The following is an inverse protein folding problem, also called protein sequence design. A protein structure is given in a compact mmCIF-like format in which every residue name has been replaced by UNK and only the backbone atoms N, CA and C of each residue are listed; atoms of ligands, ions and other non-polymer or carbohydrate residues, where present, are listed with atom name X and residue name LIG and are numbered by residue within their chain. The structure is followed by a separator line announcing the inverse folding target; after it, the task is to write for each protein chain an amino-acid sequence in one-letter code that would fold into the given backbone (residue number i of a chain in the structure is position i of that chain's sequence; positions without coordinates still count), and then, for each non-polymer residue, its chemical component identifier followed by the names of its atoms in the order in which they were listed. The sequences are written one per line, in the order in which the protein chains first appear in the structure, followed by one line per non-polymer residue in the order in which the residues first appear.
data_IF_135431279387
#
_entry.id   IF_135431279387
#
_cell.length_a   1.000
_cell.length_b   1.000
_cell.length_c   1.000
_cell.angle_alpha   90.00
_cell.angle_beta   90.00
_cell.angle_gamma   90.00
#
_symmetry.space_group_name_H-M   'P 1'
#
loop_
_entity.id
_entity.type
_entity.pdbx_description
1 polymer ?
#
# COMPACT_ATOMS: atom_id res chain seq x y z
N UNK A 1 -7.01 -7.66 20.30
CA UNK A 1 -5.79 -7.32 20.73
C UNK A 1 -5.14 -6.31 19.85
N UNK A 2 -4.58 -5.05 20.62
CA UNK A 2 -4.22 -3.95 19.56
C UNK A 2 -2.45 -4.56 19.71
N UNK A 3 -1.70 -4.41 18.65
CA UNK A 3 -0.39 -4.44 18.44
C UNK A 3 0.21 -3.88 19.14
N UNK A 4 1.70 -4.00 19.78
CA UNK A 4 2.14 -3.29 21.10
C UNK A 4 2.73 -1.95 20.43
N UNK A 5 2.37 -0.72 21.32
CA UNK A 5 2.58 0.79 20.44
C UNK A 5 1.80 1.23 19.78
N UNK A 6 0.93 0.64 19.20
CA UNK A 6 -0.21 1.13 18.69
C UNK A 6 -1.93 1.22 20.03
N UNK A 7 -2.87 1.71 19.03
CA UNK A 7 -3.86 1.78 19.79
C UNK A 7 -4.28 1.61 21.04
N UNK A 8 -4.35 1.47 21.83
CA UNK A 8 -4.45 0.92 23.92
C UNK A 8 -3.50 0.28 24.23
N UNK A 9 -2.92 -0.22 23.14
CA UNK A 9 -1.57 -0.88 23.76
C UNK A 9 -0.08 -0.32 24.07
N UNK A 10 -0.33 0.96 24.87
CA UNK A 10 0.58 1.99 24.73
C UNK A 10 1.00 2.68 23.48
N UNK A 11 0.38 3.75 22.64
CA UNK A 11 0.79 3.74 22.07
C UNK A 11 2.38 4.30 21.36
N UNK A 12 2.93 4.15 20.58
CA UNK A 12 4.16 4.65 20.62
C UNK A 12 4.26 6.20 19.80
N UNK A 13 4.37 7.21 20.72
CA UNK A 13 4.90 8.43 20.27
C UNK A 13 6.01 9.21 20.85
N UNK A 14 5.78 9.97 20.58
CA UNK A 14 6.70 11.66 21.17
C UNK A 14 5.66 12.92 20.93
N UNK A 15 6.18 13.52 21.99
CA UNK A 15 5.41 15.08 22.27
C UNK A 15 5.77 15.85 20.86
N UNK A 16 6.46 15.87 20.43
CA UNK A 16 7.23 16.73 19.03
C UNK A 16 6.42 16.01 17.88
N UNK A 17 6.30 14.81 17.95
CA UNK A 17 5.30 14.28 16.84
C UNK A 17 3.32 14.60 16.40
N UNK A 18 3.24 15.45 17.82
CA UNK A 18 1.81 15.43 17.79
C UNK A 18 0.88 16.73 17.58
N UNK A 19 2.09 17.58 16.41
CA UNK A 19 1.74 18.59 16.19
C UNK A 19 1.43 18.62 14.77
N UNK A 20 1.91 17.83 13.95
CA UNK A 20 1.57 17.64 12.41
C UNK A 20 0.44 16.77 11.74
N UNK A 21 -0.41 17.51 10.84
CA UNK A 21 -1.50 17.13 10.34
C UNK A 21 -1.31 17.03 9.01
N UNK A 22 -1.33 16.00 7.98
CA UNK A 22 -1.88 15.41 6.69
C UNK A 22 -1.38 13.93 5.91
N UNK A 23 -1.97 13.86 5.37
CA UNK A 23 -1.78 12.05 4.69
C UNK A 23 -0.54 11.66 3.76
N UNK A 24 -0.09 10.86 3.88
CA UNK A 24 -0.69 9.45 3.74
C UNK A 24 -0.08 7.94 4.89
N UNK A 25 0.79 8.40 5.27
CA UNK A 25 1.34 8.62 6.92
C UNK A 25 1.32 9.73 7.44
N UNK A 26 0.61 10.09 8.41
CA UNK A 26 0.90 11.12 9.21
C UNK A 26 2.89 11.20 9.44
N UNK A 27 3.31 11.39 8.70
CA UNK A 27 4.88 11.73 8.25
C UNK A 27 5.35 12.53 9.58
N UNK A 28 6.16 11.53 10.45
CA UNK A 28 6.68 12.37 11.84
C UNK A 28 7.68 13.67 10.70
N UNK A 29 7.88 14.70 10.88
CA UNK A 29 8.38 15.85 10.15
C UNK A 29 9.90 15.53 10.88
N UNK A 30 11.06 15.43 9.96
CA UNK A 30 12.11 15.43 9.51
C UNK A 30 12.69 16.24 11.02
N UNK A 31 12.32 17.38 11.10
CA UNK A 31 12.83 18.24 12.14
C UNK A 31 12.76 18.28 13.61
N UNK A 32 11.19 17.15 13.52
CA UNK A 32 10.94 16.76 14.86
C UNK A 32 11.87 15.48 15.42
N UNK A 33 12.35 14.74 14.70
CA UNK A 33 13.15 13.53 15.17
C UNK A 33 13.66 13.72 15.85
N UNK A 34 15.02 14.45 16.35
CA UNK A 34 15.82 14.77 17.53
C UNK A 34 15.18 15.00 18.66
N UNK A 35 14.27 15.47 18.71
CA UNK A 35 13.29 15.74 19.94
C UNK A 35 12.86 14.19 20.38
N UNK A 36 11.99 13.84 19.15
CA UNK A 36 11.63 12.51 19.50
C UNK A 36 12.43 11.53 19.85
N UNK A 37 13.84 11.15 19.64
CA UNK A 37 14.79 10.43 19.86
C UNK A 37 15.78 10.33 21.11
N UNK A 38 15.70 11.50 21.64
CA UNK A 38 15.64 11.99 22.71
C UNK A 38 14.79 11.07 23.96
N UNK A 39 13.59 11.51 23.35
CA UNK A 39 11.97 11.39 24.47
C UNK A 39 12.04 9.81 24.80
N UNK A 40 12.01 9.17 23.42
CA UNK A 40 12.26 7.98 23.13
C UNK A 40 13.55 6.56 24.16
N UNK A 41 14.70 7.25 23.85
CA UNK A 41 15.78 6.70 24.40
C UNK A 41 15.64 7.15 25.93
N UNK A 42 15.12 7.90 26.34
CA UNK A 42 14.95 8.40 28.13
C UNK A 42 14.28 7.66 28.49
N UNK A 43 12.39 7.01 27.67
CA UNK A 43 11.35 6.13 27.85
C UNK A 43 11.59 5.08 28.05
N UNK A 44 12.05 4.43 26.96
CA UNK A 44 11.94 3.17 26.42
C UNK A 44 13.55 2.22 26.39
N UNK A 45 14.24 3.21 25.87
CA UNK A 45 15.65 2.67 25.84
C UNK A 45 15.75 2.33 24.73
N UNK A 46 15.61 0.84 24.54
CA UNK A 46 15.94 0.27 23.79
C UNK A 46 14.16 0.09 22.60
N UNK A 47 14.41 0.43 21.06
CA UNK A 47 13.28 0.17 20.45
C UNK A 47 13.08 -0.92 20.07
N UNK A 48 14.07 -1.83 20.12
CA UNK A 48 13.48 -3.43 19.83
C UNK A 48 12.72 -3.92 20.62
N UNK A 49 12.11 -3.24 21.62
CA UNK A 49 10.71 -3.75 22.52
C UNK A 49 9.51 -3.07 21.55
N UNK A 50 9.40 -2.61 20.58
CA UNK A 50 8.36 -2.31 19.49
C UNK A 50 8.77 -3.24 17.91
N UNK A 51 9.62 -4.39 18.24
CA UNK A 51 10.28 -5.09 16.54
C UNK A 51 8.71 -6.07 16.28
N UNK A 52 8.56 -6.29 15.49
CA UNK A 52 7.60 -7.09 14.86
C UNK A 52 8.07 -8.82 15.47
N UNK A 53 9.71 -8.57 15.67
CA UNK A 53 9.26 -10.09 16.48
C UNK A 53 8.65 -10.20 18.09
N UNK A 54 8.76 -8.71 19.01
CA UNK A 54 8.72 -9.06 19.83
C UNK A 54 7.24 -8.96 20.20
N UNK A 55 6.56 -7.78 18.99
CA UNK A 55 4.98 -8.03 18.89
C UNK A 55 4.16 -9.66 18.57
N UNK A 56 4.70 -10.27 17.87
CA UNK A 56 5.00 -11.93 17.63
C UNK A 56 4.78 -12.36 18.51
N UNK A 57 5.50 -12.39 19.45
CA UNK A 57 6.04 -13.08 21.38
C UNK A 57 4.55 -12.64 21.98
N UNK A 58 3.84 -11.50 21.82
CA UNK A 58 2.89 -11.19 22.23
C UNK A 58 1.55 -12.10 21.95
N UNK A 59 1.56 -11.82 20.29
CA UNK A 59 0.45 -12.89 19.70
C UNK A 59 0.67 -13.85 20.03
N UNK A 60 2.00 -15.07 20.10
CA UNK A 60 1.97 -16.31 20.89
C UNK A 60 1.85 -16.47 22.45
N UNK A 61 2.08 -15.63 23.22
CA UNK A 61 1.89 -15.78 24.64
C UNK A 61 -0.03 -15.43 25.04
N UNK A 62 -0.23 -14.61 23.96
CA UNK A 62 -1.63 -14.37 24.00
C UNK A 62 -2.29 -15.74 23.58
N UNK A 63 -1.87 -16.13 22.59
CA UNK A 63 -2.77 -17.60 22.12
C UNK A 63 -2.24 -18.70 23.05
N UNK A 64 -1.44 -19.06 23.53
CA UNK A 64 -1.02 -19.79 24.80
C UNK A 64 -1.75 -19.72 25.93
N UNK A 65 -1.85 -18.52 26.51
CA UNK A 65 -2.20 -18.24 27.55
C UNK A 65 -3.77 -17.92 27.62
N UNK A 66 -4.47 -17.72 26.87
CA UNK A 66 -6.48 -17.35 26.34
C UNK A 66 -7.13 -18.20 25.63
N UNK A 67 -6.54 -19.16 24.79
CA UNK A 67 -6.57 -20.10 23.74
C UNK A 67 -7.26 -21.39 24.88
N UNK A 68 -7.31 -21.48 25.54
CA UNK A 68 -6.90 -22.53 26.57
C UNK A 68 -6.92 -24.01 25.37
N UNK A 69 -5.97 -24.06 24.54
CA UNK A 69 -5.31 -25.30 23.65
C UNK A 69 -6.30 -25.13 22.76
N UNK A 70 -7.22 -24.50 23.03
CA UNK A 70 -7.96 -24.27 21.19
C UNK A 70 -7.03 -24.29 20.13
N UNK A 71 -7.31 -24.87 19.08
CA UNK A 71 -6.66 -25.05 17.45
C UNK A 71 -6.90 -23.44 17.10
N UNK A 72 -5.87 -22.96 16.79
CA UNK A 72 -5.84 -21.20 16.17
C UNK A 72 -5.25 -21.30 14.90
N UNK A 73 -6.08 -20.35 14.15
CA UNK A 73 -5.73 -20.05 12.90
C UNK A 73 -5.33 -18.60 12.69
N UNK A 74 -4.22 -18.16 12.28
CA UNK A 74 -3.79 -16.92 12.88
C UNK A 74 -3.97 -16.31 11.52
N UNK A 75 -4.44 -15.04 11.09
CA UNK A 75 -4.59 -14.06 10.19
C UNK A 75 -4.09 -13.10 9.87
N UNK A 76 -3.29 -12.64 8.96
CA UNK A 76 -2.31 -11.56 8.71
C UNK A 76 -2.72 -11.09 7.41
N UNK A 77 -3.46 -9.70 7.50
CA UNK A 77 -3.16 -8.98 6.37
C UNK A 77 -2.55 -7.57 6.32
N UNK A 78 -1.74 -7.53 4.79
CA UNK A 78 -0.97 -6.44 4.59
C UNK A 78 0.28 -6.74 5.82
N UNK A 79 1.11 -5.59 6.52
CA UNK A 79 1.91 -5.71 7.63
C UNK A 79 1.46 -7.19 8.56
N UNK A 80 0.33 -6.93 8.70
CA UNK A 80 0.62 -8.49 9.50
C UNK A 80 0.43 -9.57 8.79
N UNK A 81 0.92 -9.67 7.52
CA UNK A 81 1.32 -10.68 6.98
C UNK A 81 2.74 -11.41 7.48
N UNK A 82 3.75 -10.46 7.53
CA UNK A 82 4.91 -10.28 8.52
C UNK A 82 4.82 -10.86 9.93
N UNK A 83 3.94 -10.09 10.54
CA UNK A 83 3.71 -10.29 11.56
C UNK A 83 3.18 -11.88 11.57
N UNK A 84 2.81 -12.22 11.25
CA UNK A 84 2.18 -13.79 10.95
C UNK A 84 3.55 -15.29 10.36
N UNK A 85 4.06 -14.37 9.45
CA UNK A 85 5.38 -15.42 9.15
C UNK A 85 6.47 -15.17 10.29
N UNK A 86 6.29 -13.70 11.19
CA UNK A 86 7.42 -14.21 12.63
C UNK A 86 6.92 -14.91 13.39
N UNK A 87 5.65 -15.28 13.69
CA UNK A 87 4.90 -16.28 14.43
C UNK A 87 5.11 -17.41 13.90
N UNK A 88 5.42 -17.67 12.44
CA UNK A 88 5.68 -18.98 12.73
C UNK A 88 6.78 -19.72 12.36
N UNK A 89 7.78 -18.72 12.52
CA UNK A 89 9.11 -19.20 13.20
C UNK A 89 9.34 -18.87 14.86
N UNK A 90 7.98 -18.84 15.73
CA UNK A 90 8.16 -19.21 16.96
C UNK A 90 7.43 -20.43 16.92
N UNK A 91 6.77 -20.82 16.05
CA UNK A 91 6.11 -21.83 15.93
C UNK A 91 5.13 -22.77 17.34
N UNK A 92 4.02 -21.50 18.07
CA UNK A 92 3.07 -21.76 18.53
C UNK A 92 2.37 -23.27 18.51
N UNK A 93 2.08 -24.45 19.41
CA UNK A 93 1.60 -25.69 19.58
C UNK A 93 0.33 -25.55 18.85
N UNK A 94 -0.34 -24.55 19.24
CA UNK A 94 -1.90 -24.57 19.42
C UNK A 94 -2.65 -24.04 17.84
N UNK A 95 -1.68 -22.75 17.14
CA UNK A 95 -2.00 -23.07 15.95
C UNK A 95 -1.69 -24.16 14.66
N UNK A 96 -2.72 -24.03 13.82
CA UNK A 96 -3.11 -25.61 13.54
C UNK A 96 -3.23 -24.57 11.43
N UNK A 97 -3.34 -23.46 11.18
CA UNK A 97 -3.15 -22.50 10.28
C UNK A 97 -2.48 -21.10 10.15
N UNK A 98 -1.97 -20.67 9.48
CA UNK A 98 -1.64 -19.03 8.97
C UNK A 98 -2.68 -19.16 7.68
N UNK A 99 -2.78 -17.70 8.01
CA UNK A 99 -3.65 -16.97 6.74
C UNK A 99 -2.82 -15.65 5.65
N UNK A 100 -2.32 -15.32 5.32
CA UNK A 100 -1.93 -14.23 4.76
C UNK A 100 -2.02 -13.50 3.60
N UNK A 101 -2.81 -12.16 3.43
CA UNK A 101 -3.58 -11.65 2.76
C UNK A 101 -3.29 -10.52 2.05
N UNK A 102 -2.66 -10.22 1.22
CA UNK A 102 -1.71 -8.71 0.72
C UNK A 102 -0.35 -9.20 1.18
N UNK A 103 0.76 -9.49 0.56
CA UNK A 103 1.83 -10.22 1.19
C UNK A 103 2.93 -9.25 1.10
N UNK A 104 2.86 -8.73 2.31
CA UNK A 104 3.99 -7.63 3.05
C UNK A 104 4.96 -7.98 3.50
N UNK A 105 5.58 -9.20 3.04
CA UNK A 105 6.82 -10.07 3.27
C UNK A 105 6.99 -11.32 2.13
N UNK A 106 8.68 -11.14 1.52
CA UNK A 106 9.14 -12.30 0.69
C UNK A 106 10.76 -12.92 1.69
N UNK A 107 10.54 -13.07 3.36
CA UNK A 107 11.72 -13.19 3.87
C UNK A 107 12.18 -14.52 3.24
N UNK A 108 13.44 -14.79 3.53
CA UNK A 108 14.65 -15.82 2.56
C UNK A 108 14.94 -15.78 0.98
N UNK A 109 13.98 -14.52 0.86
CA UNK A 109 14.36 -14.50 -0.77
C UNK A 109 15.74 -13.38 -0.70
N UNK A 110 16.40 -14.02 -1.91
CA UNK A 110 17.68 -12.84 -2.32
C UNK A 110 17.32 -11.39 -1.90
N UNK A 111 17.80 -10.64 -1.83
CA UNK A 111 18.17 -9.19 -1.70
C UNK A 111 17.09 -7.94 -3.21
N UNK A 112 17.13 -8.84 -4.10
CA UNK A 112 16.66 -8.28 -5.56
C UNK A 112 15.29 -8.62 -5.46
N UNK A 113 14.63 -10.07 -4.79
CA UNK A 113 13.68 -10.15 -4.67
C UNK A 113 12.73 -9.84 -3.21
N UNK A 114 13.59 -9.28 -2.15
CA UNK A 114 13.35 -8.81 -1.04
C UNK A 114 12.00 -7.60 -1.02
N UNK A 115 10.76 -7.54 -0.37
CA UNK A 115 10.14 -6.40 -0.24
C UNK A 115 10.67 -5.39 0.68
N UNK A 116 11.23 -4.49 0.16
CA UNK A 116 11.22 -3.31 0.66
C UNK A 116 10.61 -2.25 0.16
N UNK A 117 10.04 -1.18 1.15
CA UNK A 117 9.18 0.30 0.41
C UNK A 117 9.72 1.05 -0.25
N UNK A 118 11.56 1.32 -0.04
CA UNK A 118 11.91 2.07 -0.90
C UNK A 118 12.37 1.94 -2.16
N UNK A 119 11.44 0.27 -2.80
CA UNK A 119 11.46 -0.03 -4.18
C UNK A 119 9.72 0.37 -4.28
N UNK A 120 8.77 1.22 -4.00
CA UNK A 120 7.55 0.91 -3.90
C UNK A 120 7.24 1.80 -5.30
N UNK A 121 7.86 2.51 -5.72
CA UNK A 121 7.79 3.40 -7.05
C UNK A 121 7.94 1.87 -7.84
N UNK A 122 8.88 1.18 -7.84
CA UNK A 122 9.00 0.55 -9.38
C UNK A 122 7.68 -0.83 -8.80
N UNK A 123 7.95 -1.57 -7.83
CA UNK A 123 6.56 -2.13 -7.66
C UNK A 123 5.14 -1.52 -8.10
N UNK A 124 5.19 -0.42 -7.72
CA UNK A 124 3.59 -0.01 -8.15
C UNK A 124 3.38 0.22 -9.36
N UNK A 125 4.65 1.09 -10.10
CA UNK A 125 4.40 1.09 -11.58
C UNK A 125 4.47 0.13 -12.36
N UNK A 126 5.09 -1.36 -11.85
CA UNK A 126 4.26 -2.55 -12.74
C UNK A 126 3.25 -3.33 -12.56
N UNK A 127 2.06 -2.64 -11.48
CA UNK A 127 0.99 -2.87 -10.89
C UNK A 127 0.23 -1.66 -11.80
N UNK A 128 0.65 -0.74 -12.26
CA UNK A 128 0.07 -0.04 -13.15
C UNK A 128 -0.11 0.15 -14.26
N UNK A 129 1.04 -0.57 -15.01
CA UNK A 129 1.51 -0.75 -16.47
C UNK A 129 0.43 -2.43 -16.39
N UNK A 130 0.52 -3.16 -15.33
CA UNK A 130 -0.39 -4.51 -15.76
C UNK A 130 -1.86 -3.64 -15.62
N UNK A 131 -2.95 -2.87 -14.75
CA UNK A 131 -3.85 -1.92 -14.83
C UNK A 131 -4.16 -1.62 -16.28
N UNK A 132 -3.28 -0.80 -16.90
CA UNK A 132 -3.22 0.29 -17.97
C UNK A 132 -3.68 -0.47 -19.74
N UNK A 133 -3.01 -1.99 -19.17
CA UNK A 133 -2.67 -3.34 -20.29
C UNK A 133 -4.07 -3.70 -20.31
N UNK A 134 -4.87 -4.13 -19.28
CA UNK A 134 -6.51 -4.62 -19.10
C UNK A 134 -7.22 -3.59 -19.59
N UNK A 135 -6.89 -2.47 -19.52
CA UNK A 135 -7.50 -1.43 -20.50
C UNK A 135 -7.73 -1.60 -22.29
N UNK A 136 -6.81 -2.24 -22.92
CA UNK A 136 -6.77 -2.52 -23.52
C UNK A 136 -7.34 -3.32 -24.66
N UNK A 137 -7.78 -4.65 -23.42
CA UNK A 137 -8.78 -5.46 -23.52
C UNK A 137 -10.24 -5.50 -23.20
N UNK A 138 -10.50 -4.47 -22.46
CA UNK A 138 -11.77 -4.25 -21.98
C UNK A 138 -13.13 -2.98 -23.37
N UNK A 139 -13.90 -3.38 -23.51
CA UNK A 139 -14.15 -3.06 -24.59
C UNK A 139 -14.92 -1.48 -24.05
N UNK A 140 -15.17 -1.07 -23.17
CA UNK A 140 -15.60 0.19 -23.03
C UNK A 140 -14.05 0.92 -22.80
N UNK A 141 -12.89 0.40 -22.76
CA UNK A 141 -11.72 1.35 -22.53
C UNK A 141 -11.04 1.78 -23.77
N UNK A 142 -10.87 0.43 -24.70
CA UNK A 142 -9.57 0.36 -25.86
C UNK A 142 -9.89 1.65 -26.83
N UNK A 143 -11.37 1.62 -27.15
CA UNK A 143 -11.91 2.76 -28.28
C UNK A 143 -11.23 3.90 -28.10
N UNK A 144 -10.88 4.35 -26.78
CA UNK A 144 -10.80 5.61 -26.25
C UNK A 144 -9.77 6.00 -26.56
N UNK A 145 -8.20 5.23 -26.88
CA UNK A 145 -7.06 5.35 -26.82
C UNK A 145 -6.20 4.09 -27.86
N UNK A 146 -7.70 4.05 -28.64
CA UNK A 146 -7.10 3.49 -30.20
C UNK A 146 -6.39 4.83 -31.20
N UNK A 147 -5.21 4.28 -31.49
CA UNK A 147 -4.36 3.20 -31.76
C UNK A 147 -3.30 2.94 -30.79
N UNK A 148 -2.98 3.62 -30.30
CA UNK A 148 -1.69 4.02 -29.52
C UNK A 148 -1.82 3.41 -28.25
N UNK A 149 -2.93 3.14 -26.89
CA UNK A 149 -3.02 2.52 -25.98
C UNK A 149 -3.38 3.54 -24.90
N UNK A 150 -3.68 3.29 -23.38
CA UNK A 150 -4.15 3.85 -22.41
C UNK A 150 -2.21 4.56 -22.01
N UNK A 151 -1.37 3.11 -21.86
CA UNK A 151 0.23 3.67 -21.35
C UNK A 151 0.74 4.63 -22.24
N UNK A 152 0.72 4.66 -23.72
CA UNK A 152 1.28 5.57 -24.58
C UNK A 152 0.51 6.89 -24.09
N UNK A 153 -0.65 7.09 -24.12
CA UNK A 153 -1.44 8.47 -24.06
C UNK A 153 -1.19 9.49 -22.96
N UNK A 154 -1.08 8.33 -21.97
CA UNK A 154 -0.22 8.65 -20.56
C UNK A 154 0.72 9.44 -20.61
N UNK A 155 1.96 8.45 -21.51
CA UNK A 155 3.20 8.88 -21.40
C UNK A 155 3.28 10.48 -21.92
N UNK A 156 2.18 10.46 -23.02
CA UNK A 156 2.25 11.49 -24.11
C UNK A 156 1.92 13.18 -22.85
N UNK A 157 0.88 12.89 -21.88
CA UNK A 157 0.52 13.75 -21.20
C UNK A 157 1.60 13.99 -20.09
N UNK A 158 2.49 13.43 -19.79
CA UNK A 158 3.25 12.81 -18.89
C UNK A 158 4.54 14.35 -19.13
N UNK A 159 4.24 13.56 -20.83
CA UNK A 159 5.72 14.54 -21.33
C UNK A 159 5.44 15.79 -22.30
N UNK A 160 4.33 16.14 -21.74
CA UNK A 160 3.54 17.60 -22.29
C UNK A 160 3.70 18.42 -21.32
N UNK A 161 3.21 17.77 -19.77
CA UNK A 161 3.58 17.93 -18.53
C UNK A 161 4.90 18.77 -18.10
N UNK A 162 5.92 18.09 -18.82
CA UNK A 162 7.33 18.43 -18.29
C UNK A 162 7.84 19.62 -19.17
N UNK A 163 7.51 19.13 -20.36
CA UNK A 163 8.00 20.33 -21.57
C UNK A 163 7.20 21.69 -21.42
N UNK A 164 5.91 21.69 -21.19
CA UNK A 164 5.19 23.01 -20.90
C UNK A 164 4.49 22.72 -19.55
N UNK A 165 5.06 23.17 -17.86
CA UNK A 165 4.69 22.78 -17.17
C UNK A 165 3.91 24.05 -16.57
N UNK A 166 3.18 24.85 -17.04
CA UNK A 166 1.97 25.78 -17.48
C UNK A 166 1.08 25.94 -18.08
N UNK A 167 0.95 25.07 -19.20
CA UNK A 167 -0.04 24.78 -19.98
C UNK A 167 -1.23 24.91 -19.11
N UNK A 168 -2.55 25.05 -19.44
CA UNK A 168 -3.81 24.64 -18.90
C UNK A 168 -3.91 23.53 -17.78
N UNK A 169 -4.32 22.45 -18.37
CA UNK A 169 -3.93 21.14 -17.18
C UNK A 169 -2.47 21.00 -16.64
N UNK A 170 -1.68 21.42 -17.01
CA UNK A 170 -0.22 20.49 -16.20
C UNK A 170 -0.53 22.09 -14.93
N UNK A 171 -0.69 23.10 -15.31
CA UNK A 171 -1.34 24.54 -13.93
C UNK A 171 -2.22 24.04 -12.98
N UNK A 172 -3.55 23.27 -13.66
CA UNK A 172 -4.46 22.62 -12.62
C UNK A 172 -3.68 21.16 -11.98
N UNK A 173 -3.32 20.56 -12.47
CA UNK A 173 -2.48 19.63 -11.60
C UNK A 173 -1.58 20.27 -10.72
N UNK A 174 -0.77 21.14 -10.74
CA UNK A 174 0.59 21.41 -10.05
C UNK A 174 -0.62 21.78 -9.07
N UNK A 175 -1.83 22.80 -9.63
CA UNK A 175 -2.28 23.59 -8.22
C UNK A 175 -3.05 23.14 -7.71
N UNK A 176 -3.35 21.45 -7.65
CA UNK A 176 -4.63 21.06 -6.88
C UNK A 176 -3.93 20.40 -5.77
N UNK A 177 -2.36 20.34 -6.05
CA UNK A 177 -1.89 19.70 -4.55
C UNK A 177 -0.98 20.56 -3.49
N UNK A 178 -1.21 22.26 -3.67
CA UNK A 178 -0.02 23.36 -3.37
C UNK A 178 1.37 22.95 -2.90
N UNK A 179 1.90 21.77 -3.96
CA UNK A 179 3.49 21.91 -3.69
C UNK A 179 4.26 21.94 -4.93
N UNK A 180 5.09 21.98 -4.20
CA UNK A 180 6.36 22.60 -5.51
C UNK A 180 6.75 21.93 -6.44
N UNK A 181 6.18 20.46 -6.56
CA UNK A 181 6.78 19.53 -6.96
C UNK A 181 5.98 19.39 -8.68
N UNK A 182 6.66 19.03 -10.04
CA UNK A 182 6.51 18.91 -11.14
C UNK A 182 4.70 18.52 -11.12
N UNK A 183 4.03 18.92 -12.58
CA UNK A 183 2.81 18.32 -12.37
C UNK A 183 3.03 16.91 -12.73
N UNK A 184 3.98 17.00 -13.33
CA UNK A 184 4.07 15.17 -13.62
C UNK A 184 4.23 14.42 -12.79
N UNK A 185 5.23 14.96 -11.46
CA UNK A 185 5.18 14.53 -10.90
C UNK A 185 3.79 14.12 -9.59
N UNK A 186 3.44 14.98 -9.70
CA UNK A 186 1.75 15.56 -8.80
C UNK A 186 0.58 14.07 -9.81
N UNK A 187 0.56 14.45 -11.37
CA UNK A 187 -0.27 13.41 -11.53
C UNK A 187 0.25 11.77 -11.43
N UNK A 188 1.53 11.44 -11.36
CA UNK A 188 2.07 9.85 -11.08
C UNK A 188 0.96 9.65 -9.39
N UNK A 189 1.37 10.48 -8.65
CA UNK A 189 1.18 10.19 -7.75
C UNK A 189 -0.39 9.91 -6.79
N UNK A 190 -0.86 10.80 -7.88
CA UNK A 190 -2.65 11.00 -8.14
C UNK A 190 -3.64 9.63 -8.23
N UNK A 191 -2.46 9.54 -9.65
CA UNK A 191 -2.93 8.23 -10.25
C UNK A 191 -2.56 7.14 -9.25
N UNK A 192 -1.78 7.23 -8.43
CA UNK A 192 -1.37 5.65 -7.65
C UNK A 192 -1.93 5.64 -6.60
N UNK A 193 -2.82 6.70 -5.95
CA UNK A 193 -3.86 6.84 -5.05
C UNK A 193 -5.47 6.30 -5.39
N UNK A 194 -5.91 6.87 -6.47
CA UNK A 194 -6.82 6.41 -7.43
C UNK A 194 -6.52 4.47 -7.64
N UNK A 195 -5.89 4.17 -8.02
CA UNK A 195 -5.26 2.79 -8.62
C UNK A 195 -5.16 1.90 -7.46
N UNK A 196 -5.28 2.15 -6.13
CA UNK A 196 -5.19 1.67 -4.76
C UNK A 196 -7.01 1.26 -4.42
N UNK A 197 -7.60 1.72 -4.93
CA UNK A 197 -9.50 1.44 -4.71
C UNK A 197 -9.72 1.02 -5.87
N UNK A 198 -11.05 0.08 -5.53
CA UNK A 198 -11.30 -0.82 -6.79
C UNK A 198 -12.26 -0.01 -7.55
N UNK A 199 -12.49 1.06 -7.03
CA UNK A 199 -13.95 1.41 -7.52
C UNK A 199 -13.33 3.10 -8.49
N UNK A 200 -12.58 3.67 -7.61
CA UNK A 200 -11.85 4.98 -8.18
C UNK A 200 -10.83 4.43 -9.48
N UNK A 201 -10.40 3.66 -9.19
CA UNK A 201 -9.62 3.06 -10.48
C UNK A 201 -10.06 3.47 -11.49
N UNK A 202 -11.33 2.99 -11.62
CA UNK A 202 -12.12 3.07 -12.74
C UNK A 202 -11.93 4.23 -13.41
N UNK A 203 -12.09 5.31 -12.60
CA UNK A 203 -11.63 6.67 -13.16
C UNK A 203 -10.46 7.39 -13.89
N UNK A 204 -9.56 6.50 -13.95
CA UNK A 204 -8.29 6.70 -14.87
C UNK A 204 -8.08 6.73 -16.12
N UNK A 205 -8.67 5.71 -17.00
CA UNK A 205 -8.84 6.17 -17.84
C UNK A 205 -9.48 7.25 -18.85
N UNK A 206 -10.42 7.75 -18.02
CA UNK A 206 -11.26 8.85 -18.40
C UNK A 206 -10.61 10.06 -17.87
N UNK A 207 -9.76 10.14 -17.00
CA UNK A 207 -8.54 11.64 -16.77
C UNK A 207 -7.60 11.63 -17.75
N UNK A 208 -7.12 10.25 -17.84
CA UNK A 208 -5.91 10.40 -18.56
C UNK A 208 -6.71 10.77 -20.30
N UNK A 209 -7.48 10.29 -21.00
CA UNK A 209 -8.28 10.70 -21.94
C UNK A 209 -8.43 12.58 -21.64
N UNK A 210 -9.33 12.95 -21.01
CA UNK A 210 -9.89 14.07 -20.60
C UNK A 210 -8.44 15.51 -20.55
N UNK A 211 -7.47 14.91 -19.84
CA UNK A 211 -6.30 15.69 -19.44
C UNK A 211 -4.85 15.53 -21.39
N UNK A 212 -4.94 14.85 -21.81
CA UNK A 212 -5.13 14.45 -23.42
C UNK A 212 -5.45 15.77 -24.51
N UNK A 213 -6.85 15.56 -23.72
CA UNK A 213 -7.59 16.72 -24.73
C UNK A 213 -7.73 17.95 -24.62
N UNK A 214 -7.29 17.78 -23.22
CA UNK A 214 -7.66 19.50 -22.36
C UNK A 214 -8.14 20.51 -23.13
N UNK A 215 -9.61 20.26 -23.58
CA UNK A 215 -10.46 21.53 -24.14
C UNK A 215 -11.25 21.57 -23.07
N UNK A 216 -11.91 23.27 -23.54
CA UNK A 216 -12.66 23.69 -22.44
C UNK A 216 -13.72 22.96 -21.39
N UNK A 217 -14.50 21.78 -22.42
CA UNK A 217 -15.37 21.25 -21.51
C UNK A 217 -14.23 20.18 -20.50
N UNK A 218 -13.22 20.08 -20.31
CA UNK A 218 -12.16 19.30 -19.51
C UNK A 218 -12.03 19.83 -17.87
N UNK A 219 -12.27 21.09 -18.32
CA UNK A 219 -11.01 21.42 -16.86
C UNK A 219 -11.62 21.89 -16.06
N UNK A 220 -13.62 22.01 -15.84
CA UNK A 220 -14.19 21.74 -14.55
C UNK A 220 -14.22 20.46 -14.36
N UNK A 221 -14.34 19.40 -15.14
CA UNK A 221 -14.48 18.28 -14.83
C UNK A 221 -13.15 17.40 -13.95
N UNK A 222 -12.28 17.58 -14.81
CA UNK A 222 -10.63 17.39 -14.05
C UNK A 222 -10.16 18.00 -12.68
N UNK A 223 -11.14 20.09 -12.66
CA UNK A 223 -10.60 20.53 -11.09
C UNK A 223 -11.86 19.46 -9.77
N UNK A 224 -12.61 19.32 -10.54
CA UNK A 224 -13.33 18.70 -9.46
C UNK A 224 -12.65 17.17 -8.99
N UNK A 225 -11.88 16.57 -10.30
CA UNK A 225 -11.68 15.14 -9.98
C UNK A 225 -10.34 15.01 -8.99
N UNK A 226 -9.68 16.41 -9.51
CA UNK A 226 -8.02 16.86 -8.31
C UNK A 226 -8.52 16.72 -7.12
N UNK A 227 -9.47 18.01 -7.40
CA UNK A 227 -9.87 18.32 -5.84
C UNK A 227 -10.39 17.33 -4.92
N UNK A 228 -11.48 16.47 -5.36
CA UNK A 228 -12.01 15.44 -4.78
C UNK A 228 -10.77 14.09 -4.34
N UNK A 229 -10.07 14.01 -5.22
CA UNK A 229 -8.93 12.84 -4.68
C UNK A 229 -8.23 13.47 -3.48
N UNK A 230 -7.50 14.75 -3.23
CA UNK A 230 -7.27 15.36 -2.43
C UNK A 230 -7.79 15.85 -0.86
N UNK A 231 -9.02 16.30 -1.17
CA UNK A 231 -9.99 16.01 -0.45
C UNK A 231 -10.16 14.52 0.95
N UNK A 232 -10.40 13.88 0.00
CA UNK A 232 -10.82 12.14 0.16
C UNK A 232 -9.51 11.40 1.08
N UNK A 233 -8.32 11.92 0.33
CA UNK A 233 -7.11 11.97 0.90
C UNK A 233 -6.85 12.01 2.33
N UNK A 234 -7.27 13.53 2.45
CA UNK A 234 -7.28 14.25 3.96
C UNK A 234 -8.29 13.91 4.93
N UNK A 235 -9.20 13.27 4.28
CA UNK A 235 -10.13 12.76 5.42
C UNK A 235 -9.73 11.93 6.56
N UNK A 236 -9.69 12.47 7.91
CA UNK A 236 -9.07 11.69 9.14
C UNK A 236 -10.85 10.96 9.63
N UNK A 237 -10.58 9.58 10.11
CA UNK A 237 -11.46 9.20 10.76
C UNK A 237 -10.79 8.96 12.42
N UNK A 238 -12.17 8.61 13.47
CA UNK A 238 -12.00 8.58 14.34
C UNK A 238 -10.72 7.99 15.28
N UNK A 239 -10.29 7.02 14.10
CA UNK A 239 -9.56 5.67 14.36
C UNK A 239 -8.05 6.06 14.26
N UNK A 240 -7.93 7.00 13.31
CA UNK A 240 -6.35 7.70 13.11
C UNK A 240 -5.89 8.52 14.88
N UNK A 241 -6.90 8.62 15.52
CA UNK A 241 -6.21 8.89 17.25
C UNK A 241 -5.79 7.51 17.65
N UNK A 242 -5.87 6.24 17.15
CA UNK A 242 -5.31 4.63 17.24
C UNK A 242 -4.15 4.59 16.64
N UNK A 243 -3.91 4.96 15.95
CA UNK A 243 -3.05 4.74 14.76
C UNK A 243 -1.40 5.31 15.10
N UNK A 244 -0.44 4.65 15.13
CA UNK A 244 1.36 5.27 15.21
C UNK A 244 1.75 5.08 14.16
N UNK A 245 1.97 6.59 13.38
CA UNK A 245 3.23 6.82 12.53
C UNK A 245 4.53 6.50 13.00
N UNK A 246 4.89 6.84 14.17
CA UNK A 246 6.04 6.65 14.66
C UNK A 246 6.19 5.28 14.99
N UNK A 247 5.67 3.88 15.13
CA UNK A 247 5.46 2.61 14.86
C UNK A 247 5.55 2.10 13.57
N UNK A 248 5.05 2.73 12.47
CA UNK A 248 5.06 2.06 11.23
C UNK A 248 6.20 2.52 11.01
N UNK A 249 7.08 4.00 10.94
CA UNK A 249 8.68 4.28 10.50
C UNK A 249 9.81 3.59 11.06
N UNK A 250 9.50 3.37 12.27
CA UNK A 250 10.62 2.74 13.22
C UNK A 250 10.41 1.15 12.73
N UNK A 251 9.07 0.79 12.26
CA UNK A 251 9.31 -1.01 11.71
C UNK A 251 10.18 -0.95 10.36
N UNK A 252 9.27 0.02 9.49
CA UNK A 252 9.63 0.39 8.15
C UNK A 252 11.39 0.32 7.81
N UNK A 253 11.64 1.61 8.41
CA UNK A 253 13.15 1.87 8.42
C UNK A 253 13.80 0.89 9.30
N UNK A 254 13.56 0.20 10.72
CA UNK A 254 14.48 -1.36 10.67
C UNK A 254 14.29 -2.33 10.00
N UNK A 255 13.46 -3.07 8.95
CA UNK A 255 13.19 -4.33 8.38
C UNK A 255 12.67 -4.03 7.29
N UNK A 256 12.29 -3.43 6.85
CA UNK A 256 11.92 -3.34 4.63
C UNK A 256 12.10 -2.01 4.51
N UNK A 257 13.54 -1.21 4.70
CA UNK A 257 13.94 -0.42 4.16
C UNK A 257 15.38 -1.12 3.64
N UNK A 258 15.87 -0.45 2.37
CA UNK A 258 17.10 -0.55 1.29
C UNK A 258 18.31 0.02 2.39
N UNK A 259 19.20 -1.03 3.13
CA UNK A 259 20.30 -0.39 3.86
C UNK A 259 21.65 -0.87 3.18
N UNK A 260 22.39 -0.09 2.97
CA UNK A 260 22.63 1.87 2.81
C UNK A 260 21.56 1.81 1.55
N UNK A 261 21.17 3.07 2.02
CA UNK A 261 19.91 3.93 1.25
C UNK A 261 20.80 4.19 0.01
N UNK A 262 20.23 3.60 -1.24
CA UNK A 262 20.73 4.58 -2.52
C UNK A 262 20.42 5.61 -3.06
N UNK A 263 20.79 6.23 -4.03
CA UNK A 263 21.30 7.61 -4.05
C UNK A 263 19.75 8.26 -4.31
N UNK A 264 19.66 9.72 -4.44
CA UNK A 264 18.22 10.13 -4.97
C UNK A 264 17.81 9.92 -6.51
N UNK A 265 19.35 10.44 -6.77
CA UNK A 265 19.21 9.88 -8.65
C UNK A 265 18.50 8.49 -8.81
N UNK A 266 19.02 7.36 -8.34
CA UNK A 266 18.71 6.08 -8.37
C UNK A 266 16.87 6.18 -8.01
N UNK A 267 16.56 6.43 -6.70
CA UNK A 267 15.06 6.83 -6.33
C UNK A 267 14.60 7.87 -6.90
N UNK A 268 14.86 9.08 -7.81
CA UNK A 268 14.26 9.87 -8.92
C UNK A 268 13.78 8.92 -9.80
N UNK A 269 14.70 8.16 -10.72
CA UNK A 269 14.56 7.56 -11.46
C UNK A 269 13.22 6.02 -11.46
N UNK A 270 13.09 5.45 -10.32
CA UNK A 270 12.55 4.99 -9.94
C UNK A 270 11.11 5.02 -9.90
N UNK A 271 10.95 6.40 -9.76
CA UNK A 271 9.37 7.73 -9.96
C UNK A 271 9.22 7.84 -10.75
N UNK A 272 10.42 8.09 -11.68
CA UNK A 272 9.81 8.77 -13.39
C UNK A 272 9.66 7.66 -14.02
N UNK A 273 10.41 6.82 -13.81
CA UNK A 273 10.25 5.51 -14.58
C UNK A 273 9.04 4.79 -14.66
N UNK A 274 7.94 5.31 -13.23
CA UNK A 274 6.74 4.16 -13.28
C UNK A 274 6.05 5.58 -14.04
N UNK A 275 4.85 5.17 -14.70
CA UNK A 275 3.77 5.90 -15.08
C UNK A 275 2.87 6.45 -14.34
N UNK A 276 2.35 5.21 -13.19
CA UNK A 276 1.92 5.28 -12.14
C UNK A 276 2.79 4.97 -11.02
N UNK A 277 2.71 5.94 -9.99
CA UNK A 277 3.56 5.78 -8.68
C UNK A 277 3.00 6.01 -7.51
N UNK A 278 4.56 5.68 -6.39
CA UNK A 278 3.68 5.89 -4.82
C UNK A 278 4.28 7.29 -4.35
N UNK A 279 4.83 7.79 -4.43
CA UNK A 279 6.20 8.99 -4.03
C UNK A 279 6.70 8.68 -2.92
N UNK A 280 7.71 7.13 -3.29
CA UNK A 280 8.93 7.27 -2.09
C UNK A 280 9.70 8.27 -1.82
N UNK A 281 10.65 8.78 -2.62
CA UNK A 281 11.58 10.02 -2.55
C UNK A 281 11.54 10.69 -1.48
N UNK A 282 9.92 11.52 -1.23
CA UNK A 282 9.76 12.00 -0.23
C UNK A 282 9.87 11.40 1.62
N UNK A 283 9.96 10.00 1.26
CA UNK A 283 10.73 9.55 2.81
C UNK A 283 12.13 9.58 3.25
N UNK A 284 12.67 9.64 2.09
CA UNK A 284 14.09 9.50 2.48
C UNK A 284 14.71 10.39 3.54
N UNK A 285 14.87 11.55 3.48
CA UNK A 285 14.94 12.02 4.47
C UNK A 285 14.85 12.03 6.06
N UNK A 286 13.61 11.24 6.18
CA UNK A 286 12.61 11.06 7.50
C UNK A 286 13.69 9.91 7.81
N UNK A 287 13.75 9.03 6.78
CA UNK A 287 14.32 7.49 7.29
C UNK A 287 16.28 8.00 7.34
N UNK A 288 16.82 8.71 6.74
CA UNK A 288 18.20 9.02 7.09
C UNK A 288 18.40 10.04 8.57
N UNK A 289 17.30 10.60 9.02
CA UNK A 289 17.11 11.15 10.45
C UNK A 289 16.98 10.21 11.35
N UNK A 290 16.07 9.17 11.35
CA UNK A 290 15.75 8.32 11.69
C UNK A 290 17.13 7.20 11.97
N UNK A 291 17.71 6.39 11.21
CA UNK A 291 18.94 5.26 10.78
C UNK A 291 19.76 6.33 11.63
N UNK A 292 20.29 7.28 11.21
CA UNK A 292 21.21 7.73 11.15
C UNK A 292 22.30 7.61 10.74
N UNK A 293 21.82 6.53 9.57
CA UNK A 293 22.91 5.94 8.74
C UNK A 293 24.28 6.67 7.87
N UNK A 294 25.12 6.80 8.05
CA UNK A 294 26.43 7.23 7.34
C UNK A 294 26.88 7.21 5.79
N UNK A 295 26.06 7.15 5.06
CA UNK A 295 25.90 6.68 3.69
C UNK A 295 26.58 8.09 3.15
N UNK A 296 26.83 7.90 2.18
CA UNK A 296 26.91 9.54 1.41
C UNK A 296 25.65 9.67 0.55
N UNK A 297 24.71 9.17 0.49
CA UNK A 297 22.92 9.30 0.33
C UNK A 297 22.22 9.60 1.70
N UNK A 298 22.45 9.60 3.02
CA UNK A 298 21.80 10.04 3.93
C UNK A 298 22.58 11.78 4.25
N UNK A 299 23.97 11.47 3.81
CA UNK A 299 25.15 12.63 4.24
C UNK A 299 24.53 13.80 3.97
N UNK A 300 24.08 14.02 2.10
CA UNK A 300 23.26 15.09 1.87
C UNK A 300 22.28 15.62 2.35
N UNK A 301 21.82 14.85 2.95
CA UNK A 301 20.32 15.89 3.71
C UNK A 301 20.90 16.87 4.93
N UNK A 302 22.14 16.08 5.59
CA UNK A 302 22.70 17.02 6.45
C UNK A 302 21.62 16.41 7.92
N UNK A 303 20.71 15.55 8.30
CA UNK A 303 19.79 15.77 9.24
C UNK A 303 19.88 14.67 10.60
N UNK A 304 20.73 13.93 9.82
CA UNK A 304 21.39 12.82 10.87
C UNK A 304 22.27 13.46 12.13
N UNK A 305 22.54 14.31 11.96
CA UNK A 305 23.90 15.30 13.14
C UNK A 305 22.73 15.70 14.33
N UNK A 306 22.59 14.78 15.04
CA UNK A 306 21.84 15.43 16.26
C UNK A 306 21.72 14.51 17.97
N UNK A 307 21.96 14.88 18.95
CA UNK A 307 22.24 14.33 19.77
C UNK A 307 21.42 12.91 20.23
N UNK A 308 21.50 11.90 20.61
CA UNK A 308 20.59 11.02 20.69
C UNK A 308 20.79 10.02 19.77
N UNK A 309 20.30 8.75 19.69
CA UNK A 309 20.46 7.38 19.68
C UNK A 309 19.42 7.60 18.28
N UNK A 310 19.53 6.96 16.56
CA UNK A 310 18.64 6.39 15.85
C UNK A 310 17.03 6.14 16.56
N UNK A 311 15.88 6.06 16.01
CA UNK A 311 14.71 5.43 16.28
C UNK A 311 14.77 4.56 15.39
N UNK A 312 15.63 3.24 15.43
CA UNK A 312 15.60 2.09 14.30
C UNK A 312 15.76 1.00 15.73
N UNK A 313 15.70 -0.18 15.24
CA UNK A 313 16.08 -1.13 16.08
C UNK A 313 17.09 -2.40 15.38
N UNK A 314 17.47 -3.07 15.83
CA UNK A 314 18.49 -3.80 15.30
C UNK A 314 17.46 -5.11 14.75
N UNK A 315 18.01 -5.42 13.62
CA UNK A 315 17.70 -6.86 13.34
C UNK A 315 17.91 -7.88 13.92
N UNK A 316 16.69 -8.90 14.13
CA UNK A 316 17.49 -10.20 14.97
C UNK A 316 17.58 -11.63 13.80
N UNK A 317 17.91 -12.64 14.88
CA UNK A 317 18.03 -13.19 14.11
C UNK A 317 16.72 -14.41 12.96
N UNK A 318 15.38 -13.41 13.09
CA UNK A 318 14.38 -14.16 12.59
C UNK A 318 14.09 -12.98 10.98
N UNK A 319 14.33 -12.03 10.95
CA UNK A 319 14.86 -11.10 10.23
C UNK A 319 15.70 -11.72 8.87
N UNK A 320 14.67 -11.82 7.40
CA UNK A 320 15.51 -12.50 6.20
C UNK A 320 15.24 -13.62 6.29
N UNK A 321 14.53 -14.71 7.21
CA UNK A 321 14.65 -15.91 7.20
C UNK A 321 13.57 -16.45 6.41
N UNK A 322 13.88 -17.82 6.03
CA UNK A 322 12.92 -18.80 5.41
C UNK A 322 12.11 -19.31 6.99
N UNK A 323 10.58 -19.25 6.80
CA UNK A 323 10.04 -19.31 7.63
C UNK A 323 9.60 -21.15 7.31
N UNK A 324 10.20 -21.83 8.07
CA UNK A 324 9.45 -23.30 8.00
C UNK A 324 7.72 -23.08 8.54
N UNK A 325 7.05 -23.72 8.06
CA UNK A 325 5.55 -24.42 8.99
C UNK A 325 5.97 -25.78 9.28
N UNK A 326 5.32 -25.31 10.59
CA UNK A 326 5.23 -26.30 11.88
C UNK A 326 4.25 -27.40 11.24
N UNK A 327 4.66 -28.32 11.31
CA UNK A 327 3.95 -30.06 11.20
C UNK A 327 2.87 -30.05 11.62
N UNK A 328 2.28 -29.26 12.64
CA UNK A 328 0.46 -29.70 12.68
C UNK A 328 -0.12 -28.14 11.71
N UNK A 329 0.55 -26.98 11.48
CA UNK A 329 -0.07 -26.32 10.69
C UNK A 329 -0.09 -26.46 8.95
N UNK A 330 -0.54 -25.46 8.25
CA UNK A 330 -0.61 -25.15 6.74
C UNK A 330 -0.51 -23.94 6.92
N UNK A 331 -0.26 -23.16 5.62
CA UNK A 331 -0.63 -21.20 5.52
C UNK A 331 -1.19 -21.67 3.81
N UNK A 332 -2.32 -20.74 3.73
CA UNK A 332 -3.17 -19.99 2.89
C UNK A 332 -2.58 -18.74 2.52
N UNK A 333 -2.10 -18.16 1.39
CA UNK A 333 -1.68 -16.92 0.84
C UNK A 333 -2.61 -16.93 0.20
N UNK A 334 -3.39 -15.67 0.03
CA UNK A 334 -4.64 -14.68 -0.58
C UNK A 334 -3.97 -13.85 -1.33
N UNK A 335 -3.56 -13.24 -2.61
CA UNK A 335 -3.11 -12.02 -3.16
C UNK A 335 -3.94 -11.94 -4.84
N UNK A 336 -4.37 -10.20 -4.99
CA UNK A 336 -4.83 -9.68 -5.59
C UNK A 336 -3.69 -9.18 -6.84
N UNK A 337 -4.16 -9.44 -8.13
CA UNK A 337 -2.85 -9.21 -9.13
C UNK A 337 -2.90 -7.60 -9.70
N UNK A 338 -4.31 -7.03 -9.03
CA UNK A 338 -3.88 -5.59 -9.00
C UNK A 338 -3.86 -5.16 -7.89
N UNK A 339 -3.20 -5.56 -6.78
CA UNK A 339 -2.85 -5.06 -5.52
C UNK A 339 -1.54 -4.01 -5.74
N UNK A 340 -1.84 -2.93 -5.40
CA UNK A 340 -1.09 -1.50 -5.74
C UNK A 340 -0.21 -1.67 -4.39
N UNK A 341 -0.58 -2.28 -3.47
CA UNK A 341 0.67 -1.91 -2.37
C UNK A 341 1.45 -3.07 -1.89
N UNK A 342 0.52 -4.59 -1.89
CA UNK A 342 1.74 -5.41 -2.03
C UNK A 342 1.92 -6.44 -2.97
N UNK A 343 2.44 -5.78 -4.12
CA UNK A 343 2.04 -6.71 -5.62
C UNK A 343 2.20 -8.39 -5.61
N UNK A 344 1.90 -8.94 -6.56
CA UNK A 344 1.36 -10.43 -6.53
C UNK A 344 2.47 -11.24 -6.29
N UNK A 345 4.08 -10.90 -7.28
CA UNK A 345 5.09 -10.98 -7.59
C UNK A 345 5.65 -11.27 -5.81
N UNK A 346 5.70 -10.40 -4.95
CA UNK A 346 5.94 -11.16 -3.84
C UNK A 346 4.96 -12.40 -2.92
N UNK A 347 3.80 -12.26 -2.83
CA UNK A 347 3.19 -13.69 -2.65
C UNK A 347 3.68 -14.89 -3.44
N UNK A 348 4.08 -14.98 -4.85
CA UNK A 348 5.14 -15.83 -5.07
C UNK A 348 6.09 -16.25 -5.23
N UNK A 349 7.03 -15.02 -4.50
CA UNK A 349 8.36 -15.12 -3.98
C UNK A 349 8.10 -16.50 -2.68
N UNK A 350 7.40 -15.51 -1.67
CA UNK A 350 7.17 -16.22 -0.24
C UNK A 350 6.61 -17.54 -0.47
N UNK A 351 5.95 -17.82 -1.59
CA UNK A 351 4.64 -19.19 -1.84
C UNK A 351 6.52 -20.01 -2.06
N UNK A 352 7.18 -19.90 -2.67
CA UNK A 352 8.29 -20.41 -3.10
C UNK A 352 9.09 -20.61 -2.37
N UNK A 353 10.06 -19.25 -1.10
CA UNK A 353 10.85 -19.73 -0.18
C UNK A 353 10.12 -20.55 1.00
N UNK A 354 8.70 -20.47 1.36
CA UNK A 354 8.47 -20.93 2.28
C UNK A 354 8.79 -22.78 2.69
N UNK A 355 9.67 -22.78 3.79
CA UNK A 355 9.83 -24.76 4.37
C UNK A 355 8.84 -25.42 4.50
N UNK A 356 8.27 -26.17 3.45
CA UNK A 356 7.33 -27.47 4.26
C UNK A 356 5.92 -27.47 2.38
N UNK A 357 5.94 -28.34 2.03
CA UNK A 357 4.80 -28.66 1.54
C UNK A 357 3.02 -27.76 1.63
N UNK A 358 2.98 -27.97 2.80
CA UNK A 358 1.67 -27.43 3.72
C UNK A 358 1.35 -26.54 2.69
N UNK A 359 1.14 -25.89 1.96
CA UNK A 359 0.71 -24.23 1.64
C UNK A 359 0.08 -24.32 0.36
N UNK A 360 -0.73 -23.25 0.01
CA UNK A 360 -1.88 -23.29 -1.11
C UNK A 360 -1.68 -21.30 -1.43
N UNK A 361 -1.54 -21.19 -2.69
CA UNK A 361 -1.60 -19.69 -3.08
C UNK A 361 -2.76 -19.41 -3.72
N UNK A 362 -4.07 -18.64 -3.64
CA UNK A 362 -4.91 -18.84 -3.89
C UNK A 362 -4.51 -16.65 -4.78
N UNK A 363 -5.22 -16.61 -6.11
CA UNK A 363 -4.52 -15.79 -6.77
C UNK A 363 -5.91 -15.03 -7.50
N UNK A 364 -6.15 -13.33 -7.05
CA UNK A 364 -7.48 -12.70 -7.79
C UNK A 364 -6.59 -11.92 -8.69
N UNK A 365 -7.36 -12.21 -9.99
CA UNK A 365 -7.46 -11.47 -10.53
C UNK A 365 -7.07 -9.80 -10.53
N UNK A 366 -8.30 -9.67 -10.35
CA UNK A 366 -8.41 -8.32 -10.27
C UNK A 366 -8.83 -7.84 -8.82
N UNK A 367 -8.32 -8.41 -7.92
CA UNK A 367 -8.49 -7.72 -6.80
C UNK A 367 -7.34 -6.74 -6.42
N UNK A 368 -7.72 -5.72 -5.64
CA UNK A 368 -7.40 -4.64 -4.91
C UNK A 368 -6.72 -5.48 -3.76
N UNK A 369 -5.64 -4.60 -2.89
CA UNK A 369 -5.05 -4.99 -1.70
C UNK A 369 -6.20 -5.46 -0.72
N UNK A 370 -5.71 -6.67 0.53
CA UNK A 370 -6.89 -7.10 1.17
C UNK A 370 -7.81 -7.88 0.30
N UNK A 371 -7.17 -9.16 -0.22
CA UNK A 371 -8.50 -9.92 -0.97
C UNK A 371 -9.65 -10.26 -0.27
N UNK A 372 -9.58 -10.34 1.10
CA UNK A 372 -10.61 -11.36 2.02
C UNK A 372 -11.43 -10.33 1.83
N UNK A 373 -11.39 -9.02 2.25
CA UNK A 373 -12.27 -7.90 2.49
C UNK A 373 -12.58 -7.14 1.08
N UNK A 374 -11.80 -7.20 0.13
CA UNK A 374 -12.19 -6.29 -1.53
C UNK A 374 -12.12 -6.92 -2.18
N UNK A 375 -12.55 -7.89 -2.31
CA UNK A 375 -12.93 -9.05 -3.29
C UNK A 375 -14.55 -8.84 -3.64
N UNK A 376 -14.82 -8.43 -4.48
CA UNK A 376 -16.30 -8.57 -4.53
C UNK A 376 -16.88 -10.06 -5.80
N UNK A 377 -16.94 -10.90 -5.10
CA UNK A 377 -17.08 -12.17 -5.70
C UNK A 377 -18.02 -12.25 -6.80
N UNK A 378 -19.23 -11.06 -6.28
CA UNK A 378 -20.37 -10.81 -6.78
C UNK A 378 -20.06 -10.05 -7.97
N UNK A 379 -19.35 -8.99 -8.38
CA UNK A 379 -19.47 -7.94 -9.27
C UNK A 379 -19.36 -6.75 -8.28
N UNK A 380 -20.02 -6.48 -7.08
CA UNK A 380 -20.49 -5.33 -6.48
C UNK A 380 -20.20 -5.50 -5.05
N UNK A 381 -20.46 -6.64 -4.10
CA UNK A 381 -20.46 -6.19 -2.36
C UNK A 381 -18.94 -7.04 -2.07
N UNK A 382 -18.60 -5.57 -1.35
CA UNK A 382 -17.46 -5.86 -0.41
C UNK A 382 -17.95 -6.75 0.59
N UNK A 383 -17.08 -7.29 1.51
CA UNK A 383 -17.34 -8.20 2.36
C UNK A 383 -16.42 -9.16 2.35
N UNK A 384 -16.08 -10.12 3.87
CA UNK A 384 -15.25 -11.47 4.23
C UNK A 384 -15.87 -12.47 3.09
N UNK A 385 -15.54 -12.34 1.74
CA UNK A 385 -16.03 -13.57 1.25
C UNK A 385 -15.22 -13.94 -0.06
N UNK A 386 -13.82 -14.26 0.07
CA UNK A 386 -12.70 -14.72 -0.47
C UNK A 386 -13.13 -15.93 -0.69
N UNK A 387 -12.48 -16.24 -1.63
CA UNK A 387 -13.03 -18.01 -2.04
C UNK A 387 -11.86 -18.85 -1.07
N UNK A 388 -11.95 -19.91 -1.04
CA UNK A 388 -11.11 -20.60 -0.51
C UNK A 388 -10.97 -20.40 1.30
N UNK A 389 -11.16 -19.03 1.79
CA UNK A 389 -10.48 -18.74 3.29
C UNK A 389 -11.60 -19.27 3.94
N UNK A 390 -13.14 -19.15 3.80
CA UNK A 390 -14.24 -19.64 4.52
C UNK A 390 -14.09 -21.28 4.65
N UNK A 391 -13.57 -22.20 3.73
CA UNK A 391 -13.58 -23.30 3.80
C UNK A 391 -12.09 -23.76 4.46
N UNK A 392 -11.52 -23.34 4.50
CA UNK A 392 -10.02 -23.04 5.13
C UNK A 392 -10.20 -23.35 6.37
N UNK A 393 -10.99 -21.85 7.43
CA UNK A 393 -10.89 -21.92 8.80
C UNK A 393 -12.06 -23.36 8.77
N UNK A 394 -13.47 -23.56 8.33
CA UNK A 394 -14.46 -24.48 9.06
C UNK A 394 -13.66 -26.01 9.11
N UNK A 395 -12.46 -25.74 7.96
CA UNK A 395 -12.22 -27.21 8.16
C UNK A 395 -10.64 -27.12 8.87
N UNK A 396 -10.39 -26.38 9.82
CA UNK A 396 -8.92 -26.36 10.91
C UNK A 396 -7.81 -26.41 10.48
N UNK A 397 -7.70 -25.50 8.69
CA UNK A 397 -6.49 -25.60 8.50
C UNK A 397 -6.53 -26.35 7.27
N UNK A 398 -7.19 -27.47 7.15
CA UNK A 398 -6.87 -28.84 6.30
C UNK A 398 -6.97 -27.87 4.62
N UNK A 399 -5.63 -27.85 4.23
CA UNK A 399 -5.42 -27.72 2.38
C UNK A 399 -6.57 -28.64 1.37
N UNK A 400 -6.13 -30.15 2.35
CA UNK A 400 -7.23 -31.36 1.63
C UNK A 400 -8.45 -30.74 1.05
N UNK A 401 -9.13 -29.83 1.88
CA UNK A 401 -10.54 -29.75 1.69
C UNK A 401 -10.78 -28.32 1.94
N UNK A 402 -9.73 -27.37 0.99
CA UNK A 402 -9.63 -26.16 0.74
C UNK A 402 -10.95 -26.18 -0.43
N UNK A 403 -11.74 -25.50 -0.46
CA UNK A 403 -12.74 -25.32 -1.42
C UNK A 403 -12.59 -23.75 -2.46
N UNK A 404 -12.19 -23.99 -3.58
CA UNK A 404 -11.36 -23.08 -4.54
C UNK A 404 -12.89 -23.25 -5.56
N UNK A 405 -13.84 -23.68 -5.83
CA UNK A 405 -14.61 -23.20 -6.89
C UNK A 405 -15.45 -22.30 -7.19
N UNK A 406 -14.97 -20.89 -6.54
CA UNK A 406 -15.84 -19.94 -6.33
C UNK A 406 -14.56 -19.29 -7.26
N UNK A 407 -13.29 -19.57 -7.40
CA UNK A 407 -12.17 -18.78 -8.44
C UNK A 407 -12.82 -18.97 -9.88
N UNK A 408 -13.93 -20.15 -10.17
CA UNK A 408 -14.56 -20.53 -12.02
C UNK A 408 -15.47 -19.44 -12.03
N UNK A 409 -16.05 -18.33 -10.87
CA UNK A 409 -17.35 -17.35 -10.83
C UNK A 409 -16.88 -16.32 -10.84
N UNK A 410 -15.38 -15.65 -10.44
CA UNK A 410 -14.89 -14.74 -10.33
C UNK A 410 -15.74 -13.57 -12.08
N UNK A 411 -16.15 -13.05 -11.08
CA UNK A 411 -16.65 -11.66 -12.25
C UNK A 411 -15.31 -11.58 -13.09
N UNK A 412 -15.50 -10.86 -14.41
CA UNK A 412 -15.18 -10.46 -15.61
C UNK A 412 -13.81 -9.10 -14.78
N UNK A 413 -13.31 -8.84 -15.51
CA UNK A 413 -12.89 -7.40 -15.63
C UNK A 413 -13.60 -6.27 -15.68
N UNK A 414 -13.91 -4.98 -14.89
CA UNK A 414 -15.07 -4.30 -15.56
C UNK A 414 -14.53 -2.72 -15.21
N UNK A 415 -14.36 -1.96 -16.09
CA UNK A 415 -14.11 -0.30 -16.17
C UNK A 415 -15.41 0.14 -16.15
N UNK A 416 -16.82 0.48 -15.61
CA UNK A 416 -17.80 0.64 -15.77
C UNK A 416 -17.76 1.78 -14.10
N UNK A 417 -18.00 2.83 -14.57
CA UNK A 417 -17.79 3.65 -13.20
C UNK A 417 -19.14 3.57 -12.05
N UNK A 418 -19.69 3.85 -11.21
CA UNK A 418 -20.49 3.66 -10.69
C UNK A 418 -21.15 4.97 -10.22
N UNK A 419 -22.59 5.08 -10.75
CA UNK A 419 -23.29 6.84 -10.78
C UNK A 419 -22.78 7.65 -9.41
N UNK A 420 -22.38 6.81 -8.40
CA UNK A 420 -21.83 7.54 -7.12
C UNK A 420 -20.50 8.32 -7.42
N UNK A 421 -19.47 7.55 -7.71
CA UNK A 421 -18.09 7.89 -8.52
C UNK A 421 -18.16 8.73 -9.66
N UNK A 422 -19.21 8.50 -10.63
CA UNK A 422 -19.11 9.12 -11.74
C UNK A 422 -19.33 10.99 -10.93
N UNK A 423 -20.45 11.33 -10.08
CA UNK A 423 -21.37 12.20 -10.59
C UNK A 423 -19.78 12.60 -9.00
N UNK A 424 -19.80 12.27 -8.07
CA UNK A 424 -19.19 13.12 -7.04
C UNK A 424 -17.28 13.08 -7.42
N UNK A 425 -16.85 12.25 -8.39
CA UNK A 425 -15.34 12.80 -8.61
C UNK A 425 -15.28 13.96 -10.03
N UNK A 426 -16.61 13.26 -10.80
CA UNK A 426 -16.28 13.79 -12.19
C UNK A 426 -17.38 14.89 -12.29
N UNK A 427 -18.47 15.30 -11.75
CA UNK A 427 -19.33 15.97 -11.38
C UNK A 427 -20.07 16.15 -13.12
N UNK A 428 -20.52 15.19 -13.72
CA UNK A 428 -20.95 14.87 -14.96
C UNK A 428 -21.66 13.41 -15.17
N UNK A 429 -22.48 12.70 -16.53
CA UNK A 429 -23.13 12.46 -16.48
C UNK A 429 -22.45 10.93 -17.60
N UNK A 430 -21.36 11.60 -18.43
CA UNK A 430 -20.45 11.11 -19.04
C UNK A 430 -18.91 10.94 -18.88
N UNK A 431 -18.14 10.02 -18.76
CA UNK A 431 -17.01 10.06 -18.14
C UNK A 431 -15.87 10.24 -18.84
N UNK A 432 -16.20 10.77 -20.39
CA UNK A 432 -15.26 10.98 -21.36
C UNK A 432 -15.40 11.86 -22.29
N UNK A 433 -16.83 12.60 -22.60
CA UNK A 433 -17.25 13.40 -22.95
C UNK A 433 -18.58 14.46 -22.28
N UNK A 434 -18.94 14.19 -21.08
CA UNK A 434 -20.04 14.84 -20.65
C UNK A 434 -19.14 16.47 -20.69
N UNK A 435 -20.26 17.42 -19.91
CA UNK A 435 -19.94 18.38 -19.72
C UNK A 435 -20.36 18.66 -17.76
N UNK A 436 -19.30 19.55 -17.70
CA UNK A 436 -19.56 19.61 -15.60
C UNK A 436 -20.80 20.03 -15.46
N UNK A 437 -21.62 19.63 -14.31
CA UNK A 437 -22.68 20.09 -14.25
C UNK A 437 -22.42 20.16 -12.16
N UNK A 438 -22.05 21.08 -11.65
CA UNK A 438 -22.46 21.19 -10.26
C UNK A 438 -23.13 20.54 -9.26
N UNK A 439 -24.68 20.25 -9.70
CA UNK A 439 -25.44 19.60 -9.18
C UNK A 439 -25.44 18.06 -8.86
N UNK A 440 -24.65 18.18 -9.90
CA UNK A 440 -24.33 16.58 -9.55
C UNK A 440 -23.51 15.80 -8.31
N UNK A 441 -22.76 16.85 -8.16
CA UNK A 441 -21.47 17.05 -6.95
C UNK A 441 -21.74 16.91 -5.77
N UNK A 442 -23.05 18.38 -5.33
CA UNK A 442 -23.94 18.04 -4.00
C UNK A 442 -25.43 17.58 -3.67
N UNK A 443 -25.65 16.77 -4.57
CA UNK A 443 -26.70 15.56 -4.78
C UNK A 443 -26.24 14.54 -3.76
N UNK A 444 -24.90 13.88 -3.72
CA UNK A 444 -24.04 12.76 -2.86
C UNK A 444 -24.04 13.00 -0.92
N UNK A 445 -24.50 14.27 -0.57
CA UNK A 445 -24.77 14.34 0.77
C UNK A 445 -25.92 14.07 1.57
N UNK A 446 -26.44 13.18 0.75
CA UNK A 446 -27.91 12.86 0.93
C UNK A 446 -28.26 11.13 0.89
#
# INVERSE_FOLDING_TARGET
MDHRGSGRSTRLDCVAAQVTTYPITKEINVTDVPACAQDLQKKYGNLASFSTTTAATDLVTFISKYTNGASTIVYGGSYGTRLTERVMHLAPPEVVGYVLDGIATSSGTPADEFMYLSKGDVNTGEVGDYFMKLCEEERSCKPHFEPNGLKSTLQDVIESFDNDPNSTCAALVKNSKNSDDPPSFTLRTVLGTVLMDLFTRTLIPPVIYRLKRCSPIDIDVLKQFFTTVFANSQTTTADVAFESSLLFDLVVFSEMWETPQVSMTEMNSRFTDAMISYGVPSSIPLYCAFSKEKSSSCNEFNVSNYEGNGIIYKRDQYWNKTATIPNQASVLLLSGRLDFQTPHKYAEYLFKVLDGDKKELIAFDYAPHGTIMLTPMDGVTLGPNACGYASYVRNGGDLTRLDKSCMDKMPPFNLTIQDFYLKSYLGTKDSYDGEFNASLTSAVET
#
